data_IF_167614010550
#
_entry.id   IF_167614010550
#
_cell.length_a   1.000
_cell.length_b   1.000
_cell.length_c   1.000
_cell.angle_alpha   90.00
_cell.angle_beta   90.00
_cell.angle_gamma   90.00
#
_symmetry.space_group_name_H-M   'P 1'
#
loop_
_entity.id
_entity.type
_entity.pdbx_description
1 polymer ?
#
# COMPACT_ATOMS: atom_id res chain seq x y z
N UNK A 1 68.62 36.06 10.59
CA UNK A 1 68.15 35.31 9.91
C UNK A 1 67.02 34.29 11.00
N UNK A 2 66.06 34.56 10.98
CA UNK A 2 65.01 33.44 11.60
C UNK A 2 64.40 32.53 10.81
N UNK A 3 65.47 31.06 10.78
CA UNK A 3 64.27 30.45 10.31
C UNK A 3 63.10 30.03 10.83
N UNK A 4 61.81 30.11 9.86
CA UNK A 4 60.34 29.45 10.54
C UNK A 4 60.66 28.05 10.09
N UNK A 5 60.29 27.01 10.96
CA UNK A 5 59.99 25.78 10.51
C UNK A 5 58.80 25.65 10.38
N UNK A 6 58.44 25.10 9.08
CA UNK A 6 56.81 24.53 8.37
C UNK A 6 56.61 23.41 9.05
N UNK A 7 56.04 23.13 10.10
CA UNK A 7 55.77 21.48 10.20
C UNK A 7 54.24 21.35 9.78
N UNK A 8 54.40 20.63 8.48
CA UNK A 8 53.09 20.55 7.50
C UNK A 8 52.65 19.26 8.55
N UNK A 9 51.72 19.17 9.20
CA UNK A 9 51.00 18.03 10.02
C UNK A 9 49.94 17.53 8.78
N UNK A 10 50.76 16.23 7.65
CA UNK A 10 49.93 15.17 7.14
C UNK A 10 48.78 14.35 8.26
N UNK A 11 47.49 14.90 7.73
CA UNK A 11 46.56 14.26 8.09
C UNK A 11 46.10 12.69 7.30
N UNK A 12 46.69 11.65 7.98
CA UNK A 12 46.76 10.26 7.27
C UNK A 12 45.08 10.28 7.45
N UNK A 13 44.21 9.97 6.34
CA UNK A 13 43.05 9.95 6.28
C UNK A 13 43.16 8.20 6.16
N UNK A 14 42.70 7.31 6.95
CA UNK A 14 42.69 5.97 6.52
C UNK A 14 41.72 5.52 6.46
N UNK A 15 41.51 5.42 4.82
CA UNK A 15 40.77 4.78 4.29
C UNK A 15 40.58 3.29 4.59
N UNK A 16 39.62 3.32 5.74
CA UNK A 16 39.38 1.83 6.11
C UNK A 16 38.65 1.11 4.83
N UNK A 17 39.72 0.22 4.30
CA UNK A 17 38.85 -0.85 3.30
C UNK A 17 38.22 -2.06 3.82
N UNK A 18 36.86 -1.12 3.13
CA UNK A 18 35.87 -2.01 3.28
C UNK A 18 36.37 -3.30 2.51
N UNK A 19 36.02 -4.39 3.16
CA UNK A 19 36.29 -5.86 2.93
C UNK A 19 34.52 -6.05 1.74
N UNK A 20 34.82 -5.96 0.57
CA UNK A 20 33.70 -6.66 0.04
C UNK A 20 33.11 -8.25 0.80
N UNK A 21 31.74 -8.32 0.64
CA UNK A 21 31.63 -10.07 1.10
C UNK A 21 31.13 -10.07 0.29
N UNK A 22 30.85 -11.96 0.19
CA UNK A 22 30.16 -12.31 -0.61
C UNK A 22 29.56 -13.81 0.03
N UNK A 23 28.31 -14.44 0.12
CA UNK A 23 27.65 -15.05 1.18
C UNK A 23 26.77 -15.66 0.41
N UNK A 24 26.22 -17.62 0.78
CA UNK A 24 24.61 -17.84 0.56
C UNK A 24 24.12 -17.95 1.84
N UNK A 25 23.09 -17.65 2.22
CA UNK A 25 21.82 -18.22 3.48
C UNK A 25 20.93 -19.10 2.96
N UNK A 26 20.67 -19.77 3.68
CA UNK A 26 19.42 -20.96 4.07
C UNK A 26 18.61 -20.67 5.22
N UNK A 27 17.54 -21.10 5.73
CA UNK A 27 17.00 -21.24 6.60
C UNK A 27 17.41 -21.67 7.89
N UNK A 28 17.75 -21.14 8.53
CA UNK A 28 18.36 -21.03 10.37
C UNK A 28 20.05 -20.29 9.80
N UNK A 29 19.97 -19.91 9.12
CA UNK A 29 21.71 -19.70 8.41
C UNK A 29 21.81 -18.02 9.28
N UNK A 30 22.83 -17.75 9.50
CA UNK A 30 23.59 -16.22 10.06
C UNK A 30 24.14 -15.70 9.88
N UNK A 31 25.37 -14.81 9.21
CA UNK A 31 26.18 -14.11 8.73
C UNK A 31 26.20 -12.96 9.61
N UNK A 32 26.99 -12.68 10.40
CA UNK A 32 27.38 -11.06 11.40
C UNK A 32 28.64 -10.76 10.38
N UNK A 33 28.21 -9.02 10.27
CA UNK A 33 29.09 -8.36 9.59
C UNK A 33 30.25 -7.83 10.97
N UNK A 34 31.83 -7.62 10.84
CA UNK A 34 32.43 -7.91 11.76
C UNK A 34 32.47 -5.90 12.11
N UNK A 35 32.60 -5.95 13.67
CA UNK A 35 32.19 -4.56 14.12
C UNK A 35 30.93 -4.73 14.63
N UNK A 36 30.47 -3.33 15.22
CA UNK A 36 29.71 -2.72 16.24
C UNK A 36 29.51 -1.69 15.65
N UNK A 37 28.32 -0.77 14.78
CA UNK A 37 28.17 0.02 14.50
C UNK A 37 26.82 0.87 15.54
N UNK A 38 26.83 2.13 15.25
CA UNK A 38 25.72 3.51 15.70
C UNK A 38 25.41 3.63 14.31
N UNK A 39 26.21 4.71 13.75
CA UNK A 39 25.79 5.32 12.15
C UNK A 39 26.23 4.91 11.27
N UNK A 40 25.84 3.97 10.18
CA UNK A 40 26.29 3.32 9.11
C UNK A 40 25.68 3.81 7.88
N UNK A 41 26.69 2.73 6.78
CA UNK A 41 26.06 2.73 5.78
C UNK A 41 26.06 1.45 4.92
N UNK A 42 24.82 0.48 5.25
CA UNK A 42 25.45 -1.20 4.23
C UNK A 42 24.52 -0.77 2.79
N UNK A 43 25.49 -1.27 2.25
CA UNK A 43 25.07 -1.75 0.53
C UNK A 43 25.41 -3.20 0.12
N UNK A 44 24.90 -3.81 -0.50
CA UNK A 44 25.17 -4.87 -1.50
C UNK A 44 24.27 -5.56 -2.51
N UNK A 45 24.29 -6.70 -3.20
CA UNK A 45 23.19 -6.88 -3.90
C UNK A 45 22.97 -8.23 -3.39
N UNK A 46 20.67 -8.41 -3.00
CA UNK A 46 20.88 -9.74 -3.35
C UNK A 46 19.71 -10.07 -4.23
N UNK A 47 20.12 -12.24 -4.21
CA UNK A 47 19.30 -12.47 -4.99
C UNK A 47 18.31 -13.51 -4.39
N UNK A 48 16.95 -13.15 -4.14
CA UNK A 48 16.39 -14.64 -3.97
C UNK A 48 15.62 -15.63 -4.65
N UNK A 49 16.32 -16.78 -4.01
CA UNK A 49 15.38 -17.95 -4.45
C UNK A 49 13.57 -17.55 -4.81
N UNK A 50 12.82 -18.66 -5.53
CA UNK A 50 11.35 -18.57 -5.63
C UNK A 50 11.19 -18.39 -3.93
N UNK A 51 10.17 -17.43 -3.55
CA UNK A 51 9.40 -17.47 -1.92
C UNK A 51 10.83 -17.72 -1.05
N UNK A 52 11.73 -17.18 -1.36
CA UNK A 52 12.68 -17.10 -0.38
C UNK A 52 12.83 -16.11 0.48
N UNK A 53 13.20 -16.35 2.13
CA UNK A 53 13.19 -15.23 3.37
C UNK A 53 14.28 -14.97 3.85
N UNK A 54 14.60 -13.68 3.40
CA UNK A 54 15.95 -13.57 4.29
C UNK A 54 15.59 -12.01 5.20
N UNK A 55 16.72 -11.93 6.30
CA UNK A 55 16.78 -10.45 7.06
C UNK A 55 17.78 -9.76 7.08
N UNK A 56 18.19 -8.95 7.20
CA UNK A 56 18.99 -7.93 7.80
C UNK A 56 19.13 -6.95 9.12
N UNK A 57 19.40 -8.02 10.09
CA UNK A 57 19.49 -6.77 11.65
C UNK A 57 20.25 -6.16 11.55
N UNK A 58 19.78 -4.83 12.53
CA UNK A 58 21.31 -4.05 12.74
C UNK A 58 20.91 -3.40 14.66
N UNK A 59 21.73 -2.79 14.75
CA UNK A 59 21.84 -2.65 16.76
C UNK A 59 21.72 -3.92 17.12
N UNK A 60 21.79 -5.05 16.77
CA UNK A 60 21.58 -6.18 17.98
C UNK A 60 22.56 -6.37 18.18
N UNK A 61 22.28 -7.52 19.01
CA UNK A 61 23.22 -8.60 20.53
C UNK A 61 24.02 -9.26 19.41
N UNK A 62 23.85 -9.83 18.23
CA UNK A 62 24.38 -11.05 17.71
C UNK A 62 23.29 -12.27 17.56
N UNK A 63 22.37 -12.27 18.54
CA UNK A 63 21.19 -13.33 18.76
C UNK A 63 19.95 -12.81 17.89
N UNK A 64 19.59 -11.76 17.50
CA UNK A 64 18.72 -11.32 16.82
C UNK A 64 17.57 -10.79 17.75
N UNK A 65 17.92 -10.57 19.09
CA UNK A 65 16.72 -10.63 19.81
C UNK A 65 16.39 -9.01 20.12
N UNK A 66 16.66 -8.25 19.75
CA UNK A 66 16.62 -6.46 19.70
C UNK A 66 17.64 -5.79 18.67
N UNK A 67 17.01 -4.77 18.29
CA UNK A 67 17.38 -3.72 17.54
C UNK A 67 16.39 -3.71 16.39
N UNK A 68 16.98 -3.30 14.95
CA UNK A 68 15.68 -3.50 14.14
C UNK A 68 16.23 -4.15 13.24
N UNK A 69 14.89 -5.05 12.46
CA UNK A 69 15.23 -5.85 11.16
C UNK A 69 14.81 -5.03 10.00
N UNK A 70 15.50 -5.59 8.54
CA UNK A 70 15.04 -5.37 7.40
C UNK A 70 14.35 -6.72 6.86
N UNK A 71 13.12 -7.01 6.36
CA UNK A 71 13.19 -8.00 5.60
C UNK A 71 13.28 -7.89 3.99
N UNK A 72 13.57 -8.94 3.25
CA UNK A 72 14.11 -9.55 2.10
C UNK A 72 13.58 -10.72 1.64
N UNK A 73 11.94 -10.23 0.90
CA UNK A 73 11.31 -11.01 0.62
C UNK A 73 10.43 -10.41 -0.42
N UNK A 74 10.07 -11.26 -1.78
CA UNK A 74 9.70 -10.63 -2.86
C UNK A 74 8.88 -11.71 -3.23
N UNK A 75 8.05 -11.60 -4.23
CA UNK A 75 6.42 -12.47 -4.76
C UNK A 75 5.48 -11.59 -4.77
N UNK A 76 4.52 -11.91 -4.97
CA UNK A 76 3.48 -11.52 -5.09
C UNK A 76 2.18 -10.83 -4.16
N UNK A 77 1.59 -9.76 -4.51
CA UNK A 77 1.15 -9.06 -3.22
C UNK A 77 -0.03 -9.79 -2.82
N UNK A 78 0.20 -11.00 -1.34
CA UNK A 78 -0.56 -11.71 -0.91
C UNK A 78 -0.91 -11.47 1.10
N UNK A 79 -0.25 -10.10 0.92
CA UNK A 79 -0.35 -9.82 2.44
C UNK A 79 1.07 -9.95 3.47
N UNK A 80 1.98 -10.86 2.75
CA UNK A 80 3.29 -10.90 3.98
C UNK A 80 4.25 -9.75 3.57
N UNK A 81 4.96 -9.48 4.22
CA UNK A 81 5.43 -8.41 4.19
C UNK A 81 6.94 -8.44 3.24
N UNK A 82 7.31 -7.32 2.25
CA UNK A 82 8.20 -7.35 1.58
C UNK A 82 9.31 -6.93 1.41
N UNK A 83 10.22 -6.80 0.79
CA UNK A 83 11.88 -6.21 0.69
C UNK A 83 11.99 -5.02 1.06
N UNK A 84 12.47 -4.63 1.90
CA UNK A 84 12.53 -3.15 2.02
C UNK A 84 12.12 -2.95 3.37
N UNK A 85 10.72 -3.93 4.05
CA UNK A 85 9.93 -3.24 5.39
C UNK A 85 11.40 -3.38 6.18
N UNK A 86 10.82 -2.33 7.03
CA UNK A 86 11.19 -1.90 8.50
C UNK A 86 10.50 -2.68 9.31
N UNK A 87 11.06 -3.66 9.71
CA UNK A 87 9.82 -4.98 10.11
C UNK A 87 8.88 -4.03 11.65
N UNK A 88 7.51 -4.32 11.34
CA UNK A 88 6.80 -3.69 12.79
C UNK A 88 6.59 -2.18 12.84
N UNK A 89 7.47 -1.23 12.26
CA UNK A 89 7.56 -0.01 12.06
C UNK A 89 7.28 0.72 10.53
N UNK A 90 7.42 -0.13 9.87
CA UNK A 90 7.41 0.22 7.95
C UNK A 90 7.39 -0.72 7.26
N UNK A 91 5.98 -0.95 7.18
CA UNK A 91 5.49 -3.05 6.61
C UNK A 91 5.39 -2.33 5.26
N UNK A 92 5.95 -2.95 4.24
CA UNK A 92 5.61 -2.97 2.93
C UNK A 92 5.01 -3.94 2.21
N UNK A 93 3.68 -4.11 1.06
CA UNK A 93 2.91 -5.15 0.95
C UNK A 93 3.92 -5.19 -0.68
N UNK A 94 4.13 -4.61 -1.22
CA UNK A 94 4.76 -4.79 -2.57
C UNK A 94 6.03 -4.84 -2.60
N UNK A 95 6.86 -5.53 -3.32
CA UNK A 95 8.37 -5.96 -3.45
C UNK A 95 8.68 -5.01 -4.85
N UNK A 96 10.11 -4.05 -4.84
CA UNK A 96 10.80 -3.57 -6.01
C UNK A 96 11.67 -4.63 -6.69
N UNK A 97 11.85 -5.94 -6.35
CA UNK A 97 12.75 -6.65 -6.38
C UNK A 97 12.10 -8.10 -6.68
N UNK A 98 12.21 -8.61 -7.46
CA UNK A 98 11.89 -9.93 -8.14
C UNK A 98 12.96 -11.56 -7.99
N UNK A 99 12.10 -12.67 -7.95
CA UNK A 99 13.04 -13.64 -7.52
C UNK A 99 13.93 -14.25 -8.46
N UNK A 100 15.11 -14.84 -8.07
CA UNK A 100 15.55 -15.33 -9.28
C UNK A 100 16.64 -13.93 -10.03
N UNK A 101 16.39 -12.66 -9.64
CA UNK A 101 17.34 -11.36 -10.33
C UNK A 101 18.02 -11.19 -9.31
N UNK A 102 19.28 -10.51 -9.25
CA UNK A 102 20.10 -10.01 -8.55
C UNK A 102 19.67 -8.24 -8.34
N UNK A 103 19.08 -7.84 -7.18
CA UNK A 103 18.97 -6.31 -6.66
C UNK A 103 19.25 -5.73 -5.83
N UNK A 104 19.81 -4.64 -5.72
CA UNK A 104 20.45 -3.81 -4.81
C UNK A 104 20.06 -3.29 -4.01
N UNK A 105 20.27 -3.44 -2.49
CA UNK A 105 19.74 -2.71 -1.44
C UNK A 105 20.81 -1.87 -0.80
N UNK A 106 20.59 -1.02 -0.10
CA UNK A 106 21.16 0.01 1.26
C UNK A 106 20.13 0.12 2.13
N UNK A 107 20.74 0.08 3.32
CA UNK A 107 20.08 0.30 4.54
C UNK A 107 21.30 1.48 5.08
N UNK A 108 20.79 2.26 5.78
CA UNK A 108 21.51 3.67 6.36
C UNK A 108 20.80 4.00 7.62
N UNK A 109 21.84 4.07 8.41
CA UNK A 109 20.94 4.95 9.86
C UNK A 109 22.26 5.90 9.89
N UNK A 110 21.36 7.05 10.15
CA UNK A 110 21.72 8.56 10.53
C UNK A 110 21.44 9.23 11.96
N UNK A 111 22.08 9.34 12.79
CA UNK A 111 21.53 9.59 14.03
C UNK A 111 19.93 8.61 14.43
N UNK A 112 18.90 9.71 14.26
CA UNK A 112 17.53 8.76 14.72
C UNK A 112 16.67 8.40 13.34
N UNK A 113 17.39 8.63 12.26
CA UNK A 113 17.06 8.31 10.45
C UNK A 113 17.18 6.65 10.54
N UNK A 114 16.24 5.83 9.92
CA UNK A 114 16.76 4.83 9.08
C UNK A 114 15.94 5.06 7.74
N UNK A 115 17.14 4.75 6.65
CA UNK A 115 16.50 4.91 5.65
C UNK A 115 16.70 3.13 4.78
N UNK A 116 16.12 2.56 4.10
CA UNK A 116 15.89 1.29 3.05
C UNK A 116 16.13 1.30 1.75
N UNK A 117 16.38 1.51 0.84
CA UNK A 117 16.58 1.58 -0.57
C UNK A 117 16.82 0.22 -1.29
N UNK A 118 15.57 0.09 -1.62
CA UNK A 118 15.42 -1.01 -2.74
C UNK A 118 15.06 -1.08 -3.93
N UNK A 119 16.09 -1.78 -5.24
CA UNK A 119 16.53 -1.51 -6.46
C UNK A 119 16.18 -0.03 -6.99
N UNK A 120 17.09 0.92 -6.49
CA UNK A 120 17.81 2.13 -6.34
C UNK A 120 15.99 2.95 -5.56
N UNK A 121 15.34 2.40 -5.22
CA UNK A 121 14.26 3.58 -4.70
C UNK A 121 14.26 3.69 -3.43
N UNK A 122 13.94 4.52 -2.31
CA UNK A 122 14.41 4.52 -0.98
C UNK A 122 13.01 4.44 -0.64
N UNK A 123 12.34 3.20 -0.01
CA UNK A 123 11.31 2.59 0.05
C UNK A 123 11.08 3.00 1.87
N UNK A 124 11.95 3.01 2.83
CA UNK A 124 11.58 3.50 4.08
C UNK A 124 12.18 4.78 4.17
N UNK A 125 11.64 5.48 5.32
CA UNK A 125 12.92 7.10 5.42
C UNK A 125 12.19 7.13 6.99
N UNK A 126 12.52 6.14 7.73
CA UNK A 126 11.58 6.24 9.11
C UNK A 126 12.51 7.14 10.40
N UNK A 127 12.55 8.35 10.83
CA UNK A 127 13.00 8.96 11.92
C UNK A 127 12.19 8.56 13.68
N UNK A 128 12.95 7.99 14.16
CA UNK A 128 12.63 7.22 15.26
C UNK A 128 12.33 8.39 16.53
N UNK A 129 11.43 8.94 16.92
CA UNK A 129 10.95 10.11 17.97
C UNK A 129 11.95 9.68 19.01
N UNK A 130 11.95 10.77 20.12
CA UNK A 130 12.67 10.60 21.39
C UNK A 130 12.05 9.40 22.20
N UNK A 131 10.51 9.39 22.13
CA UNK A 131 9.92 8.53 22.95
C UNK A 131 8.83 7.31 21.68
N UNK A 132 9.60 6.36 21.10
CA UNK A 132 8.81 6.09 20.62
C UNK A 132 7.87 4.99 20.91
N UNK A 133 6.60 4.75 20.09
CA UNK A 133 6.06 3.32 20.49
C UNK A 133 6.38 2.16 20.30
N UNK A 134 6.39 1.18 21.34
CA UNK A 134 6.76 -0.11 21.39
C UNK A 134 5.73 -0.69 22.00
N UNK A 135 5.30 -2.10 21.21
CA UNK A 135 4.36 -3.45 22.33
C UNK A 135 5.59 -4.01 23.09
N UNK A 136 4.79 -4.56 24.10
CA UNK A 136 6.21 -5.89 25.23
C UNK A 136 6.81 -6.54 24.02
N UNK A 137 5.94 -6.95 23.50
CA UNK A 137 7.02 -7.92 22.23
C UNK A 137 8.06 -7.39 21.45
N UNK A 138 7.89 -5.89 21.18
CA UNK A 138 8.81 -4.73 20.67
C UNK A 138 9.55 -3.93 21.12
N UNK A 139 9.36 -4.22 22.55
CA UNK A 139 10.46 -2.96 23.75
C UNK A 139 11.68 -3.07 23.32
N UNK A 140 12.18 -3.99 22.60
CA UNK A 140 13.65 -3.75 22.59
C UNK A 140 14.26 -3.48 20.99
N UNK A 141 13.18 -2.77 20.09
CA UNK A 141 13.59 -2.36 18.98
C UNK A 141 13.57 -0.95 19.07
N UNK A 142 14.70 -0.43 19.37
CA UNK A 142 15.40 1.12 19.51
C UNK A 142 16.71 1.16 18.57
N UNK A 143 17.13 2.22 18.29
CA UNK A 143 18.18 2.59 17.96
C UNK A 143 18.88 2.78 19.23
N UNK A 144 20.85 2.29 18.75
CA UNK A 144 21.55 2.51 19.37
C UNK A 144 22.75 2.30 18.90
N UNK A 145 23.42 1.21 19.52
CA UNK A 145 24.95 0.39 19.16
C UNK A 145 24.89 -1.08 19.09
N UNK A 146 25.18 -1.50 17.96
CA UNK A 146 24.70 -2.78 18.11
C UNK A 146 25.86 -3.75 16.61
N UNK A 147 25.76 -5.07 16.37
CA UNK A 147 26.02 -5.57 15.36
C UNK A 147 25.02 -5.44 14.40
N UNK A 148 25.27 -5.80 12.75
CA UNK A 148 24.70 -5.85 12.27
C UNK A 148 25.04 -7.16 11.42
N UNK A 149 23.87 -8.32 11.28
CA UNK A 149 23.73 -9.48 11.10
C UNK A 149 22.61 -10.05 10.13
N UNK A 150 23.38 -10.64 9.16
CA UNK A 150 21.92 -11.51 8.27
C UNK A 150 21.50 -12.62 8.41
N UNK A 151 20.41 -13.07 8.00
CA UNK A 151 19.88 -14.02 8.88
C UNK A 151 18.59 -14.68 7.21
N UNK A 152 18.99 -15.95 7.35
CA UNK A 152 18.19 -17.24 7.01
C UNK A 152 16.55 -17.30 6.96
N UNK A 153 15.76 -17.04 6.87
CA UNK A 153 13.87 -17.60 7.27
C UNK A 153 13.39 -18.58 6.04
N UNK A 154 13.99 -18.49 5.18
CA UNK A 154 13.29 -19.53 3.80
C UNK A 154 13.82 -19.54 2.71
N UNK A 155 14.04 -20.60 2.26
CA UNK A 155 14.52 -20.83 0.56
C UNK A 155 16.14 -20.56 1.13
N UNK A 156 16.55 -20.20 -0.25
CA UNK A 156 18.32 -19.77 -0.32
C UNK A 156 17.62 -18.12 -1.11
N UNK A 157 19.17 -17.70 -0.21
CA UNK A 157 19.06 -15.98 -0.37
C UNK A 157 20.91 -15.97 -0.88
N UNK A 158 21.02 -15.35 -2.06
CA UNK A 158 22.49 -15.15 -2.14
C UNK A 158 22.90 -13.83 -1.89
N UNK A 159 24.17 -13.25 -1.74
CA UNK A 159 24.30 -11.93 -1.03
C UNK A 159 26.33 -11.79 -1.95
N UNK A 160 26.30 -10.44 -2.82
CA UNK A 160 27.37 -10.28 -3.25
C UNK A 160 27.06 -8.67 -2.93
N UNK A 161 29.11 -8.11 -3.30
CA UNK A 161 29.29 -6.90 -3.07
C UNK A 161 29.04 -6.13 -1.51
N UNK A 162 28.48 -6.95 -0.92
CA UNK A 162 28.20 -6.62 0.60
C UNK A 162 29.26 -5.54 1.37
N UNK A 163 28.79 -4.73 1.82
CA UNK A 163 30.15 -3.55 2.24
C UNK A 163 29.53 -2.58 3.17
N UNK A 164 30.17 -2.77 4.54
CA UNK A 164 29.74 -1.44 5.40
C UNK A 164 30.52 -0.65 6.06
N UNK A 165 30.26 0.73 5.70
CA UNK A 165 30.82 1.70 6.55
C UNK A 165 30.04 2.92 7.95
N UNK A 166 31.08 2.90 8.76
CA UNK A 166 30.76 3.75 9.89
C UNK A 166 30.33 5.27 8.82
N UNK A 167 29.15 6.02 9.34
CA UNK A 167 29.17 6.79 9.61
C UNK A 167 29.79 8.10 10.38
N UNK A 168 29.84 9.57 10.11
CA UNK A 168 30.28 10.57 10.78
C UNK A 168 28.64 10.54 12.17
N UNK A 169 28.62 10.57 12.52
CA UNK A 169 27.61 11.22 14.05
C UNK A 169 26.97 12.06 13.37
N UNK A 170 25.21 11.59 13.17
CA UNK A 170 24.48 13.38 13.11
C UNK A 170 24.80 13.88 11.80
N UNK A 171 24.90 13.31 10.50
CA UNK A 171 25.18 13.55 9.33
C UNK A 171 23.41 12.92 8.94
N UNK A 172 22.45 13.49 9.00
CA UNK A 172 21.26 13.19 8.28
C UNK A 172 20.57 14.23 7.73
N UNK A 173 20.19 14.28 6.73
CA UNK A 173 19.12 15.09 5.90
C UNK A 173 18.47 14.73 4.45
N UNK A 174 17.97 14.00 4.56
CA UNK A 174 16.71 13.57 3.20
C UNK A 174 16.36 15.02 3.00
N UNK A 175 16.49 15.43 1.54
CA UNK A 175 15.65 16.37 1.51
C UNK A 175 14.21 16.28 1.14
N UNK A 176 13.59 15.36 1.90
CA UNK A 176 12.43 14.53 1.29
C UNK A 176 11.69 14.42 2.89
N UNK A 177 12.69 13.88 4.01
CA UNK A 177 12.12 13.66 5.37
C UNK A 177 11.22 14.60 5.84
N UNK A 178 10.01 14.07 5.78
CA UNK A 178 8.68 14.75 6.60
C UNK A 178 9.05 15.02 8.18
N UNK A 179 8.30 15.71 8.81
CA UNK A 179 8.40 15.47 10.33
C UNK A 179 7.96 14.13 11.11
N UNK A 180 8.63 13.79 11.99
CA UNK A 180 8.34 12.41 12.52
C UNK A 180 6.63 12.44 13.19
N UNK A 181 5.97 11.74 13.42
CA UNK A 181 4.68 11.09 13.79
C UNK A 181 4.80 10.93 14.98
N UNK A 182 3.90 11.50 15.98
CA UNK A 182 4.00 11.46 17.76
C UNK A 182 3.45 10.05 17.64
N UNK A 183 4.19 8.78 18.16
CA UNK A 183 3.65 7.63 17.86
C UNK A 183 2.77 7.27 19.34
N UNK A 184 3.04 8.20 19.83
CA UNK A 184 1.57 7.80 21.50
C UNK A 184 -0.02 7.98 21.08
N UNK A 185 0.08 8.79 19.73
CA UNK A 185 -1.24 9.10 19.71
C UNK A 185 -1.57 8.49 17.84
N UNK A 186 0.17 7.69 16.87
CA UNK A 186 -0.52 6.94 16.05
C UNK A 186 -0.61 6.08 16.04
N UNK A 187 -1.89 5.58 15.23
CA UNK A 187 -2.99 4.18 15.04
C UNK A 187 -1.84 3.18 14.04
N UNK A 188 -1.38 3.94 13.05
CA UNK A 188 -0.78 3.67 11.76
C UNK A 188 0.48 2.35 12.38
N UNK A 189 1.58 3.02 13.42
CA UNK A 189 2.54 2.35 13.88
C UNK A 189 2.10 1.10 14.97
N UNK A 190 0.78 1.25 15.66
CA UNK A 190 0.20 0.51 16.58
C UNK A 190 -0.51 -0.47 15.57
N UNK A 191 -0.80 -0.54 14.36
CA UNK A 191 -1.40 -1.32 13.54
C UNK A 191 -0.18 -2.45 13.20
N UNK A 192 0.91 -1.83 12.78
CA UNK A 192 2.19 -2.42 11.85
C UNK A 192 2.94 -3.42 12.83
N UNK A 193 2.68 -2.84 14.53
CA UNK A 193 3.49 -3.69 15.66
C UNK A 193 2.82 -4.87 15.74
N UNK A 194 1.50 -5.23 15.10
CA UNK A 194 0.64 -6.43 15.11
C UNK A 194 0.36 -7.25 14.23
N UNK A 195 1.60 -6.68 12.67
CA UNK A 195 1.38 -7.48 11.39
C UNK A 195 0.12 -7.07 11.12
N UNK A 196 -0.82 -5.93 11.37
CA UNK A 196 -1.83 -5.52 10.42
C UNK A 196 -1.42 -4.92 9.48
N UNK A 197 -1.75 -5.01 8.01
CA UNK A 197 -1.46 -4.35 6.72
C UNK A 197 -2.48 -3.21 6.47
N UNK A 198 -1.38 -2.31 6.25
CA UNK A 198 -1.76 -0.62 6.75
C UNK A 198 -1.33 -0.14 4.76
N UNK A 199 -2.79 -0.44 4.09
CA UNK A 199 -2.76 0.00 2.87
C UNK A 199 -4.05 0.72 2.48
N UNK A 200 -3.52 1.90 1.66
CA UNK A 200 -4.79 2.81 1.22
C UNK A 200 -4.91 2.12 -0.51
N UNK A 201 -6.30 1.29 -0.56
CA UNK A 201 -6.04 1.11 -2.03
C UNK A 201 -6.83 1.69 -3.06
N UNK A 202 -7.37 3.39 -2.42
CA UNK A 202 -7.78 4.08 -3.15
C UNK A 202 -7.71 5.29 -3.22
N UNK A 203 -6.07 5.54 -4.57
CA UNK A 203 -5.60 7.07 -4.29
C UNK A 203 -5.73 7.49 -5.86
N UNK A 204 -5.86 8.36 -6.08
CA UNK A 204 -5.97 9.43 -7.70
C UNK A 204 -4.58 10.28 -7.50
N UNK A 205 -4.30 10.69 -8.56
CA UNK A 205 -3.06 12.15 -8.62
C UNK A 205 -4.06 12.74 -8.95
N UNK A 206 -5.06 13.40 -8.13
CA UNK A 206 -5.88 14.31 -8.76
C UNK A 206 -5.35 16.15 -7.50
N UNK A 207 -5.81 16.97 -8.14
CA UNK A 207 -5.78 18.37 -7.59
C UNK A 207 -4.01 18.68 -7.26
N UNK A 208 -3.12 19.17 -6.96
CA UNK A 208 -1.94 18.54 -6.41
C UNK A 208 -0.92 17.60 -6.44
N UNK A 209 -1.70 16.71 -5.62
CA UNK A 209 -1.20 15.08 -5.85
C UNK A 209 -0.12 15.14 -6.79
N UNK A 210 1.07 14.55 -6.26
CA UNK A 210 1.93 14.30 -7.58
C UNK A 210 2.43 12.57 -6.79
N UNK A 211 3.14 12.02 -7.81
CA UNK A 211 3.78 10.90 -7.18
C UNK A 211 4.33 10.43 -6.23
N UNK A 212 5.46 11.82 -6.12
CA UNK A 212 6.94 11.81 -5.44
C UNK A 212 6.51 12.45 -3.91
N UNK A 213 5.18 13.44 -3.93
CA UNK A 213 4.50 13.33 -2.31
C UNK A 213 3.88 12.08 -1.90
N UNK A 214 3.37 11.29 -2.98
CA UNK A 214 3.05 9.96 -2.34
C UNK A 214 3.99 9.09 -1.68
N UNK A 215 5.08 9.34 -2.68
CA UNK A 215 6.13 7.99 -2.37
C UNK A 215 6.99 8.88 -1.01
N UNK A 216 7.09 10.23 -0.73
CA UNK A 216 7.43 10.55 0.44
C UNK A 216 6.81 10.69 1.76
N UNK A 217 5.47 10.31 1.50
CA UNK A 217 4.24 9.66 2.62
C UNK A 217 4.14 8.48 2.69
N UNK A 218 4.56 8.23 1.97
CA UNK A 218 4.61 6.02 1.74
C UNK A 218 5.43 5.88 2.69
N UNK A 219 6.74 6.43 2.55
CA UNK A 219 8.22 6.01 3.14
C UNK A 219 8.28 6.86 4.25
N UNK A 220 7.41 7.76 4.57
CA UNK A 220 7.98 8.28 6.16
C UNK A 220 6.71 8.31 7.03
N UNK A 221 5.64 7.72 7.18
CA UNK A 221 4.47 7.58 7.61
C UNK A 221 3.97 5.84 7.65
N UNK A 222 4.78 5.33 6.79
CA UNK A 222 4.04 3.33 6.35
C UNK A 222 2.93 3.53 6.15
N UNK A 223 2.19 4.15 5.75
CA UNK A 223 1.29 3.90 4.55
C UNK A 223 1.45 3.21 3.01
N UNK A 224 0.92 2.06 2.43
CA UNK A 224 0.83 1.69 1.20
C UNK A 224 0.20 2.01 0.60
N UNK A 225 0.21 2.72 -0.92
CA UNK A 225 -0.61 3.38 -1.63
C UNK A 225 -0.48 2.56 -3.02
N UNK A 226 -2.20 2.29 -3.39
CA UNK A 226 -2.62 1.67 -4.26
C UNK A 226 -2.80 3.13 -5.70
N UNK A 227 -2.16 3.06 -6.32
CA UNK A 227 -2.75 4.69 -7.00
C UNK A 227 -2.60 4.88 -8.49
N UNK A 228 -3.82 4.65 -8.85
CA UNK A 228 -4.20 4.21 -10.47
C UNK A 228 -5.36 5.84 -10.89
N UNK A 229 -5.56 5.46 -12.51
CA UNK A 229 -6.67 6.28 -12.61
C UNK A 229 -7.99 5.72 -12.77
N UNK A 230 -8.79 6.79 -13.08
CA UNK A 230 -10.33 5.94 -13.24
C UNK A 230 -10.44 5.46 -15.01
N UNK A 231 -10.98 4.59 -15.42
CA UNK A 231 -11.15 3.49 -16.81
C UNK A 231 -12.66 3.84 -17.11
N UNK A 232 -12.94 4.28 -18.06
CA UNK A 232 -14.52 4.61 -18.83
C UNK A 232 -14.89 3.72 -20.28
N UNK A 233 -15.61 3.45 -20.42
CA UNK A 233 -15.79 3.14 -21.77
C UNK A 233 -15.73 4.48 -22.98
N UNK A 234 -16.03 3.83 -23.96
CA UNK A 234 -15.74 5.68 -25.26
C UNK A 234 -16.49 6.56 -24.91
N UNK A 235 -15.96 7.24 -24.35
CA UNK A 235 -16.38 8.74 -24.16
C UNK A 235 -17.94 9.67 -24.64
N UNK A 236 -19.22 9.61 -24.39
CA UNK A 236 -19.98 10.74 -24.71
C UNK A 236 -19.16 12.20 -24.53
N UNK A 237 -19.23 13.16 -25.88
CA UNK A 237 -18.83 14.75 -25.47
C UNK A 237 -19.44 15.39 -24.24
N UNK A 238 -18.47 15.59 -23.35
CA UNK A 238 -18.89 16.28 -22.37
C UNK A 238 -18.68 15.30 -20.77
N UNK A 239 -18.72 14.06 -21.23
CA UNK A 239 -18.83 13.21 -19.47
C UNK A 239 -17.18 13.08 -19.29
N UNK A 240 -17.20 14.45 -18.09
CA UNK A 240 -15.87 14.16 -17.34
C UNK A 240 -15.55 13.76 -15.95
N UNK A 241 -14.83 13.45 -15.24
CA UNK A 241 -14.30 13.17 -14.25
C UNK A 241 -13.12 14.31 -13.83
N UNK A 242 -12.74 14.78 -12.69
CA UNK A 242 -11.63 15.35 -12.29
C UNK A 242 -10.20 13.97 -11.97
N UNK A 243 -8.80 14.21 -12.37
CA UNK A 243 -7.96 13.47 -13.07
C UNK A 243 -7.85 12.71 -14.36
N UNK A 244 -6.91 11.33 -14.28
CA UNK A 244 -6.56 10.92 -15.33
C UNK A 244 -8.20 9.68 -15.81
N UNK A 245 -8.16 10.19 -17.16
CA UNK A 245 -9.14 9.25 -17.18
C UNK A 245 -8.70 8.61 -18.73
N UNK A 246 -8.85 6.81 -18.44
CA UNK A 246 -8.66 6.05 -19.33
C UNK A 246 -9.87 5.87 -20.41
N UNK A 247 -9.65 6.02 -21.80
CA UNK A 247 -11.04 5.82 -22.28
C UNK A 247 -10.95 4.66 -23.97
N UNK A 248 -9.41 4.60 -23.18
CA UNK A 248 -9.05 3.59 -25.27
C UNK A 248 -8.34 2.40 -24.70
N UNK A 249 -8.02 1.08 -25.10
CA UNK A 249 -6.94 0.15 -25.16
C UNK A 249 -5.37 1.33 -25.07
N UNK A 250 -5.36 2.29 -26.17
CA UNK A 250 -3.93 3.16 -26.58
C UNK A 250 -3.41 3.49 -25.25
N UNK A 251 -4.46 4.52 -24.47
CA UNK A 251 -4.23 5.13 -23.40
C UNK A 251 -4.05 4.42 -22.35
N UNK A 252 -4.88 3.02 -22.22
CA UNK A 252 -4.55 2.18 -20.86
C UNK A 252 -2.90 1.35 -21.26
N UNK A 253 -2.71 1.34 -22.76
CA UNK A 253 -1.43 0.28 -22.50
C UNK A 253 -0.29 1.49 -22.39
N UNK A 254 -0.26 2.92 -22.79
CA UNK A 254 0.94 4.25 -22.96
C UNK A 254 0.45 4.26 -21.56
N UNK A 255 -0.98 4.58 -20.21
CA UNK A 255 -0.22 4.43 -18.92
C UNK A 255 0.25 3.47 -18.38
N UNK A 256 0.14 1.98 -18.04
CA UNK A 256 0.43 1.02 -17.65
C UNK A 256 2.39 1.34 -18.14
N UNK A 257 2.40 1.48 -19.22
CA UNK A 257 4.41 1.53 -19.47
C UNK A 257 4.82 3.11 -18.52
N UNK A 258 4.28 4.11 -17.98
CA UNK A 258 4.39 4.76 -17.31
C UNK A 258 4.61 4.13 -16.56
N UNK A 259 3.74 3.72 -15.48
CA UNK A 259 3.91 3.15 -13.86
C UNK A 259 4.27 1.69 -13.55
N UNK A 260 4.33 1.20 -14.25
CA UNK A 260 4.72 -0.51 -14.44
C UNK A 260 5.90 -0.64 -12.91
N UNK A 261 7.17 0.39 -13.35
CA UNK A 261 8.17 0.45 -12.30
C UNK A 261 7.96 1.22 -11.08
N UNK A 262 6.67 2.18 -10.46
CA UNK A 262 6.14 2.41 -9.71
C UNK A 262 6.36 1.92 -8.73
N UNK A 263 6.35 2.10 -7.28
CA UNK A 263 6.78 1.48 -6.01
C UNK A 263 5.39 1.31 -4.82
N UNK A 264 4.21 1.76 -6.31
CA UNK A 264 3.35 1.78 -5.42
C UNK A 264 2.73 0.75 -6.35
N UNK A 265 1.21 -0.02 -5.77
CA UNK A 265 0.67 -0.83 -6.29
C UNK A 265 -0.81 0.05 -7.29
N UNK A 266 -0.98 -0.97 -8.50
CA UNK A 266 -1.28 -0.34 -9.36
C UNK A 266 -2.44 -0.83 -9.90
N UNK A 267 -3.46 0.23 -8.96
CA UNK A 267 -5.34 -0.22 -9.64
C UNK A 267 -5.49 0.50 -11.07
N UNK A 268 -6.78 -0.02 -11.50
CA UNK A 268 -7.72 0.90 -12.13
C UNK A 268 -9.24 0.61 -11.27
N UNK A 269 -9.73 2.29 -11.21
CA UNK A 269 -11.15 2.14 -10.99
C UNK A 269 -11.86 2.27 -12.92
N UNK A 270 -13.21 0.76 -12.36
CA UNK A 270 -14.05 0.83 -13.69
C UNK A 270 -14.98 1.99 -13.11
N UNK A 271 -15.35 2.70 -14.17
CA UNK A 271 -17.06 3.80 -13.38
C UNK A 271 -17.82 3.15 -14.57
N UNK A 272 -19.74 3.09 -14.30
CA UNK A 272 -20.58 2.84 -14.62
C UNK A 272 -20.36 1.23 -15.66
N UNK A 273 -21.67 1.05 -15.79
CA UNK A 273 -21.91 -0.58 -16.54
C UNK A 273 -21.13 -0.68 -17.79
N UNK A 274 -20.57 -1.99 -18.30
CA UNK A 274 -19.75 -2.60 -19.15
C UNK A 274 -18.58 -1.72 -19.36
N UNK A 275 -17.98 -1.22 -18.53
CA UNK A 275 -16.90 -0.35 -18.62
C UNK A 275 -15.81 -0.96 -19.18
N UNK A 276 -15.66 -2.40 -18.26
CA UNK A 276 -14.73 -3.19 -18.93
C UNK A 276 -14.74 -4.08 -20.06
N UNK A 277 -15.62 -3.76 -21.28
CA UNK A 277 -15.86 -4.60 -22.00
C UNK A 277 -15.27 -3.25 -23.31
N UNK A 278 -14.93 -2.41 -22.89
CA UNK A 278 -14.28 -1.27 -23.69
C UNK A 278 -12.56 -2.15 -24.17
N UNK A 279 -11.99 -2.72 -23.21
CA UNK A 279 -10.69 -2.97 -23.00
C UNK A 279 -10.61 -4.32 -23.25
N UNK A 280 -9.16 -4.85 -23.92
CA UNK A 280 -8.84 -6.10 -24.04
C UNK A 280 -8.64 -6.87 -22.59
N UNK A 281 -9.16 -8.16 -22.03
CA UNK A 281 -9.17 -8.79 -20.89
C UNK A 281 -7.57 -8.45 -20.39
N UNK A 282 -6.38 -9.30 -21.51
CA UNK A 282 -5.33 -9.14 -21.22
C UNK A 282 -4.69 -8.15 -20.72
N UNK A 283 -5.24 -6.74 -21.18
CA UNK A 283 -4.46 -5.56 -20.46
C UNK A 283 -5.25 -5.18 -19.17
N UNK A 284 -6.07 -5.79 -18.97
CA UNK A 284 -6.85 -5.14 -17.66
C UNK A 284 -5.90 -6.38 -16.12
N UNK A 285 -5.47 -7.74 -16.97
CA UNK A 285 -4.75 -8.71 -16.19
C UNK A 285 -3.51 -7.53 -15.91
N UNK A 286 -2.87 -7.01 -16.44
CA UNK A 286 -1.78 -5.73 -15.95
C UNK A 286 -1.58 -5.66 -14.74
N UNK A 287 -2.77 -5.43 -14.39
CA UNK A 287 -3.36 -3.83 -13.53
C UNK A 287 -3.18 -5.27 -11.91
N UNK A 288 -2.69 -4.98 -10.97
CA UNK A 288 -2.35 -5.48 -9.38
C UNK A 288 -4.04 -5.72 -8.99
N UNK A 289 -4.55 -4.96 -9.06
CA UNK A 289 -6.15 -4.91 -9.02
C UNK A 289 -6.95 -3.98 -10.28
N UNK A 290 -8.48 -4.37 -9.70
CA UNK A 290 -9.34 -3.51 -10.47
C UNK A 290 -10.77 -3.28 -8.94
N UNK A 291 -11.46 -2.25 -9.60
CA UNK A 291 -12.38 -1.86 -8.29
C UNK A 291 -13.28 -0.90 -8.83
N UNK A 292 -14.80 -1.00 -8.28
CA UNK A 292 -15.47 0.18 -9.37
C UNK A 292 -16.68 0.42 -8.00
N UNK A 293 -17.38 1.17 -8.34
CA UNK A 293 -18.35 1.50 -6.99
C UNK A 293 -19.91 1.32 -7.82
N UNK A 294 -20.93 1.98 -6.82
CA UNK A 294 -22.07 2.00 -7.01
C UNK A 294 -22.50 3.01 -7.12
N UNK A 295 -21.96 4.36 -7.22
CA UNK A 295 -22.51 5.46 -7.28
C UNK A 295 -22.95 6.52 -8.61
N UNK A 296 -23.12 5.89 -9.59
CA UNK A 296 -24.07 5.79 -10.95
C UNK A 296 -25.24 5.25 -10.56
N UNK A 297 -26.22 5.54 -11.43
CA UNK A 297 -27.53 5.13 -11.46
C UNK A 297 -28.27 6.01 -12.43
N UNK A 298 -28.57 4.71 -13.67
CA UNK A 298 -29.56 4.99 -14.82
C UNK A 298 -30.72 5.49 -14.31
N UNK A 299 -31.20 6.89 -14.15
CA UNK A 299 -32.71 7.36 -13.91
C UNK A 299 -33.26 7.31 -15.27
N UNK A 300 -34.48 6.64 -15.66
CA UNK A 300 -35.34 7.06 -16.69
C UNK A 300 -34.11 7.40 -18.12
N UNK A 301 -33.23 6.38 -18.12
CA UNK A 301 -31.98 6.15 -19.40
C UNK A 301 -30.83 7.12 -19.57
N UNK A 302 -30.84 8.06 -18.44
CA UNK A 302 -30.10 9.50 -17.97
C UNK A 302 -29.03 8.47 -16.79
N UNK A 303 -27.74 8.71 -17.33
CA UNK A 303 -26.76 8.30 -16.06
C UNK A 303 -26.75 9.39 -15.47
N UNK A 304 -26.77 9.10 -14.04
CA UNK A 304 -26.67 10.16 -12.92
C UNK A 304 -25.70 9.71 -11.88
N UNK A 305 -25.05 11.04 -11.86
CA UNK A 305 -23.54 10.52 -10.63
C UNK A 305 -24.42 10.97 -9.07
N UNK A 306 -24.14 10.35 -8.18
CA UNK A 306 -24.95 10.54 -7.09
C UNK A 306 -23.68 11.26 -6.44
N UNK A 307 -22.79 11.91 -6.51
CA UNK A 307 -21.71 12.52 -5.81
C UNK A 307 -22.03 14.37 -6.72
N UNK A 308 -22.82 14.49 -7.49
CA UNK A 308 -23.60 15.56 -8.79
C UNK A 308 -24.83 15.93 -8.03
N UNK A 309 -25.05 16.80 -6.30
CA UNK A 309 -26.17 17.63 -6.46
C UNK A 309 -27.21 18.01 -7.58
N UNK A 310 -25.79 18.49 -8.39
CA UNK A 310 -27.36 19.25 -9.88
C UNK A 310 -27.73 17.88 -10.78
N UNK A 311 -26.98 16.77 -10.55
CA UNK A 311 -27.73 15.67 -11.25
C UNK A 311 -28.70 15.11 -10.92
N UNK A 312 -29.08 14.95 -9.53
CA UNK A 312 -29.43 14.06 -8.95
C UNK A 312 -30.99 15.15 -8.49
N UNK A 313 -32.31 14.15 -9.36
CA UNK A 313 -33.72 14.71 -9.39
C UNK A 313 -34.16 13.62 -8.60
N UNK A 314 -34.51 13.07 -7.70
CA UNK A 314 -35.59 11.99 -6.95
C UNK A 314 -36.61 13.16 -6.57
N UNK A 315 -37.77 12.45 -7.73
CA UNK A 315 -38.93 13.26 -7.93
C UNK A 315 -39.74 12.08 -7.92
N UNK A 316 -39.27 11.18 -7.21
CA UNK A 316 -40.15 9.63 -7.16
C UNK A 316 -40.21 9.32 -5.62
N UNK A 317 -41.05 8.55 -5.08
CA UNK A 317 -40.84 8.20 -3.47
C UNK A 317 -39.46 7.61 -3.37
N UNK A 318 -38.92 7.76 -2.00
CA UNK A 318 -37.35 7.98 -2.18
C UNK A 318 -37.20 6.64 -1.83
N UNK A 319 -37.80 5.81 -1.48
CA UNK A 319 -37.97 4.14 -1.19
C UNK A 319 -37.79 3.78 -2.61
N UNK A 320 -38.43 3.92 -3.32
CA UNK A 320 -38.02 3.54 -5.53
C UNK A 320 -36.74 3.87 -5.85
N UNK A 321 -36.73 5.30 -5.39
CA UNK A 321 -35.06 5.74 -5.43
C UNK A 321 -34.25 4.95 -5.41
N UNK A 322 -34.09 4.55 -3.96
CA UNK A 322 -33.58 3.60 -3.19
C UNK A 322 -33.01 2.25 -3.89
N UNK A 323 -34.05 1.74 -4.46
CA UNK A 323 -34.51 0.51 -5.44
C UNK A 323 -33.49 0.83 -6.38
N UNK A 324 -33.54 1.44 -7.32
CA UNK A 324 -32.78 2.39 -8.20
C UNK A 324 -31.89 1.93 -7.70
N UNK A 325 -30.90 2.24 -6.80
CA UNK A 325 -29.53 2.56 -6.58
C UNK A 325 -29.16 1.03 -6.11
N UNK A 326 -30.25 0.16 -5.61
CA UNK A 326 -29.47 -0.99 -4.94
C UNK A 326 -29.58 -1.81 -6.14
N UNK A 327 -30.73 -1.82 -6.86
CA UNK A 327 -30.40 -2.61 -8.73
C UNK A 327 -29.28 -2.10 -9.17
N UNK A 328 -29.05 -1.35 -9.17
CA UNK A 328 -27.88 -0.80 -10.38
C UNK A 328 -26.49 -1.32 -9.40
N UNK A 329 -26.24 -0.96 -8.23
CA UNK A 329 -25.13 -1.77 -7.38
C UNK A 329 -25.00 -3.35 -7.48
N UNK A 330 -25.98 -3.85 -7.53
CA UNK A 330 -26.01 -5.41 -8.08
C UNK A 330 -25.83 -5.56 -9.41
N UNK A 331 -26.38 -5.31 -9.96
CA UNK A 331 -26.32 -5.06 -11.45
C UNK A 331 -24.51 -4.87 -12.20
N UNK A 332 -24.28 -3.94 -11.46
CA UNK A 332 -22.79 -4.02 -11.73
C UNK A 332 -21.56 -4.92 -10.99
N UNK A 333 -22.00 -5.28 -9.45
CA UNK A 333 -21.17 -6.32 -9.65
C UNK A 333 -21.46 -7.83 -9.89
N UNK A 334 -22.41 -8.26 -10.42
CA UNK A 334 -22.91 -9.19 -10.87
C UNK A 334 -21.86 -9.30 -12.51
N UNK A 335 -21.88 -8.20 -13.16
CA UNK A 335 -21.67 -7.98 -14.80
C UNK A 335 -20.50 -7.69 -14.66
N UNK A 336 -20.16 -7.19 -14.16
CA UNK A 336 -18.92 -6.37 -14.03
C UNK A 336 -17.15 -6.52 -13.37
N UNK A 337 -16.07 -6.78 -13.69
CA UNK A 337 -15.46 -7.52 -12.83
C UNK A 337 -14.77 -6.50 -11.73
N UNK A 338 -14.54 -6.63 -10.43
CA UNK A 338 -14.10 -6.11 -9.65
C UNK A 338 -13.35 -6.65 -8.44
N UNK A 339 -12.23 -6.28 -7.83
CA UNK A 339 -11.96 -7.00 -6.71
C UNK A 339 -12.32 -6.19 -5.44
N UNK A 340 -12.71 -5.27 -5.49
CA UNK A 340 -13.65 -4.94 -3.86
C UNK A 340 -14.67 -3.89 -4.96
N UNK A 341 -15.71 -3.72 -3.75
CA UNK A 341 -16.58 -2.37 -4.29
C UNK A 341 -16.27 -1.01 -3.54
N UNK A 342 -15.82 -0.36 -3.89
CA UNK A 342 -15.39 1.33 -3.57
C UNK A 342 -16.84 2.03 -3.20
N UNK A 343 -16.31 2.68 -2.01
CA UNK A 343 -17.50 4.22 -2.05
C UNK A 343 -18.73 3.51 -1.75
N UNK A 344 -19.08 1.97 -0.51
CA UNK A 344 -19.88 1.23 -0.86
C UNK A 344 -20.93 2.11 -0.18
N UNK A 345 -22.37 2.08 -0.15
CA UNK A 345 -23.15 2.28 0.03
C UNK A 345 -23.43 3.71 0.01
N UNK A 346 -22.66 4.20 -0.71
CA UNK A 346 -23.63 5.52 -0.66
C UNK A 346 -24.47 6.27 -1.37
N UNK A 347 -24.96 7.11 -0.23
CA UNK A 347 -26.34 8.01 -1.01
C UNK A 347 -26.10 9.56 -1.15
N UNK A 348 -26.91 9.87 -2.09
CA UNK A 348 -26.61 11.43 -2.30
C UNK A 348 -27.03 12.30 -1.19
N UNK A 349 -26.65 13.61 -1.25
CA UNK A 349 -26.43 14.45 -0.20
C UNK A 349 -28.28 15.04 0.61
N UNK A 350 -29.00 14.72 -0.69
CA UNK A 350 -30.35 15.02 -0.70
C UNK A 350 -30.72 14.00 0.51
N UNK A 351 -30.61 13.01 0.38
CA UNK A 351 -31.38 11.70 1.05
C UNK A 351 -29.83 11.29 2.08
N UNK A 352 -28.83 11.74 1.93
CA UNK A 352 -27.94 11.08 3.29
C UNK A 352 -28.03 10.93 4.86
N UNK A 353 -28.70 12.32 5.25
CA UNK A 353 -29.09 11.91 7.28
C UNK A 353 -30.20 10.70 7.08
N UNK A 354 -31.03 10.34 6.29
CA UNK A 354 -31.88 9.48 6.54
C UNK A 354 -31.22 7.94 6.18
N UNK A 355 -29.64 7.77 6.36
CA UNK A 355 -28.61 6.81 6.38
C UNK A 355 -29.70 5.37 6.70
N UNK A 356 -29.71 5.44 7.76
CA UNK A 356 -29.51 4.32 8.59
C UNK A 356 -31.02 3.89 8.39
N UNK A 357 -32.20 4.50 7.89
CA UNK A 357 -33.72 4.30 7.54
C UNK A 357 -33.66 3.93 5.93
N UNK A 358 -33.08 4.18 5.58
CA UNK A 358 -33.06 4.12 3.96
C UNK A 358 -32.18 2.90 3.20
N UNK A 359 -30.69 2.22 4.42
CA UNK A 359 -30.01 1.25 4.13
C UNK A 359 -30.49 -0.06 5.07
N UNK A 360 -31.98 -0.43 4.93
CA UNK A 360 -32.68 -1.36 5.70
C UNK A 360 -32.11 -2.61 5.13
N UNK A 361 -32.35 -3.72 6.40
CA UNK A 361 -31.31 -4.96 6.57
C UNK A 361 -31.47 -5.68 5.27
N UNK A 362 -33.04 -5.67 4.60
CA UNK A 362 -33.36 -6.34 3.38
C UNK A 362 -32.31 -6.15 1.75
N UNK A 363 -32.26 -4.56 2.04
CA UNK A 363 -31.17 -3.43 0.98
C UNK A 363 -29.70 -4.32 0.98
N UNK A 364 -29.28 -4.03 2.49
CA UNK A 364 -27.80 -4.36 2.85
C UNK A 364 -27.52 -5.89 3.08
N UNK A 365 -28.16 -6.51 2.73
CA UNK A 365 -28.51 -7.57 2.45
C UNK A 365 -27.98 -8.62 1.21
N UNK A 366 -28.88 -7.61 -0.21
CA UNK A 366 -28.38 -7.57 -1.39
C UNK A 366 -27.54 -7.27 -1.48
N UNK A 367 -26.94 -6.18 -1.50
CA UNK A 367 -25.76 -5.85 -1.83
C UNK A 367 -24.42 -7.09 -1.11
N UNK A 368 -24.52 -7.25 -0.22
CA UNK A 368 -23.32 -7.95 0.42
C UNK A 368 -23.35 -9.19 0.14
N UNK A 369 -24.52 -9.99 0.02
CA UNK A 369 -24.85 -11.31 -0.86
C UNK A 369 -24.07 -11.11 -2.31
N UNK A 370 -24.49 -10.49 -3.33
CA UNK A 370 -23.78 -10.19 -4.46
C UNK A 370 -21.93 -10.02 -4.60
N UNK A 371 -21.81 -9.31 -3.15
CA UNK A 371 -20.30 -9.35 -3.31
C UNK A 371 -19.72 -10.63 -2.94
N UNK A 372 -20.09 -11.22 -1.84
CA UNK A 372 -20.10 -12.30 -1.21
C UNK A 372 -20.32 -13.16 -2.24
N UNK A 373 -20.94 -13.68 -3.16
CA UNK A 373 -20.67 -14.99 -3.90
C UNK A 373 -19.79 -14.82 -5.18
N UNK A 374 -19.73 -13.38 -5.55
CA UNK A 374 -18.24 -12.92 -6.53
C UNK A 374 -16.93 -12.67 -5.92
N UNK A 375 -16.69 -13.22 -4.82
CA UNK A 375 -15.51 -12.96 -3.82
C UNK A 375 -14.64 -11.40 -3.75
N UNK A 376 -15.56 -10.59 -4.52
CA UNK A 376 -15.51 -9.19 -3.83
C UNK A 376 -15.18 -8.43 -2.52
N UNK A 377 -14.68 -7.84 -2.15
CA UNK A 377 -13.92 -7.19 -0.81
C UNK A 377 -14.51 -6.16 -0.83
N UNK A 378 -15.21 -5.74 0.56
CA UNK A 378 -15.97 -4.30 0.70
C UNK A 378 -14.90 -3.24 1.25
N UNK A 379 -14.45 -2.64 0.73
CA UNK A 379 -13.91 -0.73 0.92
C UNK A 379 -14.53 -0.47 2.55
N UNK A 380 -13.80 -0.05 3.13
CA UNK A 380 -13.60 1.12 4.09
C UNK A 380 -13.16 2.32 4.09
N UNK A 381 -14.02 3.32 3.54
CA UNK A 381 -13.98 4.40 3.13
C UNK A 381 -13.74 5.40 4.18
N UNK A 382 -12.81 6.03 4.30
CA UNK A 382 -12.44 7.21 5.58
C UNK A 382 -12.83 8.66 4.97
N UNK A 383 -13.03 8.32 4.27
CA UNK A 383 -13.59 10.17 3.62
C UNK A 383 -15.30 10.08 3.61
N UNK A 384 -15.62 9.63 2.89
CA UNK A 384 -17.16 9.14 3.89
C UNK A 384 -17.42 8.20 4.61
N UNK A 385 -16.64 7.77 5.31
CA UNK A 385 -16.82 7.30 6.79
C UNK A 385 -17.39 6.37 6.68
N UNK A 386 -17.75 5.26 5.43
CA UNK A 386 -18.67 4.58 4.84
C UNK A 386 -17.94 3.09 4.49
N UNK A 387 -19.03 1.86 4.60
CA UNK A 387 -19.96 1.87 5.55
C UNK A 387 -20.37 2.12 6.67
N UNK A 388 -20.95 2.05 7.68
CA UNK A 388 -21.35 2.10 8.81
C UNK A 388 -21.34 1.14 9.61
N UNK A 389 -20.86 1.21 11.05
CA UNK A 389 -20.75 -0.02 11.89
C UNK A 389 -20.97 -1.20 11.55
N UNK A 390 -22.69 -0.71 11.77
CA UNK A 390 -23.04 -2.01 11.62
C UNK A 390 -23.53 -2.23 10.34
N UNK A 391 -22.98 -2.14 9.60
CA UNK A 391 -22.73 -2.52 7.81
C UNK A 391 -21.63 -3.88 8.07
N UNK A 392 -20.45 -2.86 8.39
CA UNK A 392 -19.16 -3.69 8.62
C UNK A 392 -19.10 -4.97 9.26
N UNK A 393 -19.67 -4.72 10.68
CA UNK A 393 -20.20 -5.91 11.15
C UNK A 393 -20.81 -7.25 10.80
N UNK A 394 -22.00 -7.02 9.86
CA UNK A 394 -22.69 -7.60 9.10
C UNK A 394 -22.03 -8.23 7.80
N UNK A 395 -21.07 -7.11 7.46
CA UNK A 395 -20.06 -8.16 6.17
C UNK A 395 -18.79 -8.88 6.97
N UNK A 396 -18.23 -8.66 7.88
CA UNK A 396 -17.62 -9.43 8.18
C UNK A 396 -18.12 -10.87 9.56
N UNK A 397 -19.39 -10.87 9.72
CA UNK A 397 -19.89 -12.13 10.35
C UNK A 397 -20.52 -12.90 8.74
N UNK A 398 -20.51 -12.14 7.99
CA UNK A 398 -20.76 -13.30 6.19
C UNK A 398 -19.34 -13.68 5.75
N UNK A 399 -17.97 -13.05 6.42
CA UNK A 399 -17.39 -13.59 5.79
C UNK A 399 -16.41 -12.89 4.82
N UNK A 400 -16.69 -11.71 4.55
CA UNK A 400 -16.43 -10.74 3.00
C UNK A 400 -14.88 -10.34 3.96
N UNK A 401 -13.87 -9.97 2.98
CA UNK A 401 -12.66 -9.50 3.02
C UNK A 401 -12.65 -7.80 2.97
N UNK A 402 -11.56 -7.17 3.54
CA UNK A 402 -12.23 -5.22 3.53
C UNK A 402 -10.94 -4.81 2.77
N UNK A 403 -11.27 -4.13 2.26
CA UNK A 403 -9.96 -2.93 2.11
C UNK A 403 -10.25 -1.57 2.66
N UNK A 404 -9.36 -0.85 2.88
CA UNK A 404 -8.86 0.43 3.05
C UNK A 404 -8.67 1.51 2.07
N UNK A 405 -9.74 2.34 1.86
CA UNK A 405 -9.66 3.79 1.18
C UNK A 405 -10.32 5.10 1.64
N UNK A 406 -9.13 6.11 0.84
CA UNK A 406 -9.75 7.84 1.07
C UNK A 406 -10.38 8.30 -0.26
N UNK A 407 -9.92 7.53 -1.34
CA UNK A 407 -10.66 8.37 -2.62
C UNK A 407 -10.53 9.77 -2.54
N UNK A 408 -9.31 10.07 -2.35
CA UNK A 408 -8.97 11.91 -2.63
C UNK A 408 -9.06 12.74 -3.62
N UNK A 409 -9.06 13.89 -3.03
CA UNK A 409 -9.20 15.47 -4.41
C UNK A 409 -8.10 16.11 -4.75
N UNK A 410 -7.29 15.51 -4.01
CA UNK A 410 -5.80 16.28 -3.63
C UNK A 410 -5.11 16.27 -3.10
N UNK A 411 -4.10 16.97 -2.48
CA UNK A 411 -2.78 15.99 -1.50
C UNK A 411 -3.40 15.81 -0.49
N UNK A 412 -4.48 16.04 0.44
CA UNK A 412 -4.83 15.67 1.58
C UNK A 412 -5.24 14.23 1.56
N UNK A 413 -4.42 12.81 1.44
CA UNK A 413 -4.85 12.15 1.12
C UNK A 413 -4.17 11.02 2.51
N UNK A 414 -4.17 9.95 2.08
CA UNK A 414 -3.99 9.12 3.23
C UNK A 414 -4.61 8.64 4.46
N UNK A 415 -5.89 9.56 4.87
CA UNK A 415 -6.28 9.95 6.29
C UNK A 415 -7.07 8.26 5.71
N UNK A 416 -6.91 7.77 7.15
CA UNK A 416 -7.23 6.19 7.42
C UNK A 416 -7.93 6.37 8.87
N UNK A 417 -8.47 7.49 9.49
CA UNK A 417 -8.71 7.44 10.78
C UNK A 417 -9.68 6.84 10.95
N UNK A 418 -11.19 7.05 9.89
CA UNK A 418 -11.87 6.15 10.48
C UNK A 418 -11.60 4.46 9.84
N UNK A 419 -10.82 4.68 9.05
CA UNK A 419 -10.50 3.00 8.90
C UNK A 419 -10.22 2.28 10.06
N UNK A 420 -8.57 3.23 10.31
CA UNK A 420 -8.27 2.27 12.10
C UNK A 420 -9.20 2.70 13.18
N UNK A 421 -10.12 3.10 13.08
CA UNK A 421 -11.67 3.22 14.44
C UNK A 421 -12.18 2.40 14.01
N UNK A 422 -12.87 1.65 13.04
CA UNK A 422 -13.37 0.44 12.04
C UNK A 422 -12.69 -0.87 12.96
N UNK A 423 -11.29 -0.93 12.33
CA UNK A 423 -10.76 -1.94 12.89
C UNK A 423 -10.72 -2.09 14.32
N UNK A 424 -10.56 -1.34 15.29
CA UNK A 424 -10.81 -1.23 16.82
C UNK A 424 -12.36 -2.07 17.03
N UNK A 425 -13.05 -0.89 16.82
CA UNK A 425 -14.69 -1.16 17.05
C UNK A 425 -15.66 -2.20 16.56
N UNK A 426 -14.93 -2.78 15.32
CA UNK A 426 -15.55 -4.10 14.73
C UNK A 426 -14.61 -5.61 15.01
N UNK A 427 -13.40 -5.34 15.42
CA UNK A 427 -12.58 -5.91 15.83
C UNK A 427 -11.82 -6.64 14.75
N UNK A 428 -11.72 -5.77 13.50
CA UNK A 428 -11.52 -6.64 12.58
C UNK A 428 -9.53 -7.00 12.43
N UNK A 429 -9.37 -7.89 11.82
CA UNK A 429 -8.10 -8.95 11.69
C UNK A 429 -7.36 -8.79 10.70
N UNK A 430 -5.74 -8.97 10.76
CA UNK A 430 -5.32 -8.87 9.45
C UNK A 430 -5.70 -9.73 8.46
N UNK A 431 -6.13 -10.53 9.32
CA UNK A 431 -6.87 -12.12 8.00
C UNK A 431 -8.07 -11.69 7.50
N UNK A 432 -8.61 -11.10 8.04
CA UNK A 432 -10.18 -10.49 7.13
C UNK A 432 -9.84 -9.10 5.96
N UNK A 433 -8.77 -8.88 6.01
CA UNK A 433 -7.91 -7.75 4.83
C UNK A 433 -8.23 -8.34 3.47
N UNK A 434 -8.09 -8.24 2.70
CA UNK A 434 -8.26 -8.58 1.27
C UNK A 434 -6.21 -7.80 0.44
N UNK A 435 -6.49 -8.99 -0.36
CA UNK A 435 -5.33 -8.53 -1.36
C UNK A 435 -5.18 -9.15 -2.52
N UNK A 436 -4.24 -8.51 -3.71
CA UNK A 436 -4.29 -8.62 -4.86
C UNK A 436 -4.28 -10.82 -5.41
N UNK A 437 -3.25 -10.95 -4.49
CA UNK A 437 -3.71 -12.58 -4.67
C UNK A 437 -4.61 -13.51 -4.28
N UNK A 438 -5.87 -13.01 -3.83
CA UNK A 438 -7.13 -13.64 -3.04
C UNK A 438 -7.96 -13.01 -4.81
N UNK A 439 -7.72 -12.11 -5.56
CA UNK A 439 -8.08 -12.29 -7.00
C UNK A 439 -8.86 -13.18 -7.69
N UNK A 440 -10.40 -13.28 -7.86
CA UNK A 440 -10.98 -14.21 -9.00
C UNK A 440 -11.10 -13.78 -10.13
N UNK A 441 -11.08 -11.98 -10.39
CA UNK A 441 -11.20 -11.46 -11.67
C UNK A 441 -10.99 -12.09 -12.76
N UNK A 442 -9.80 -12.52 -13.47
CA UNK A 442 -9.57 -13.45 -14.15
C UNK A 442 -10.50 -14.31 -14.31
N UNK A 443 -10.79 -14.99 -13.49
CA UNK A 443 -12.36 -15.86 -14.09
C UNK A 443 -13.25 -15.54 -13.82
N UNK A 444 -13.32 -14.25 -13.15
CA UNK A 444 -15.00 -14.07 -14.29
C UNK A 444 -15.10 -12.95 -14.93
N UNK A 445 -14.12 -12.65 -15.64
CA UNK A 445 -13.58 -12.20 -16.81
C UNK A 445 -13.74 -13.38 -18.04
N UNK A 446 -13.38 -14.38 -17.74
CA UNK A 446 -13.46 -15.46 -18.73
C UNK A 446 -14.70 -16.14 -18.62
N UNK A 447 -15.30 -15.39 -18.09
CA UNK A 447 -16.88 -16.34 -17.46
C UNK A 447 -18.02 -15.74 -18.23
N UNK A 448 -17.60 -13.89 -18.08
CA UNK A 448 -18.09 -12.97 -18.71
C UNK A 448 -18.00 -13.49 -20.59
N UNK A 449 -17.44 -13.43 -20.72
CA UNK A 449 -16.63 -13.58 -22.49
C UNK A 449 -17.00 -14.63 -22.92
N UNK A 450 -17.52 -15.84 -22.41
CA UNK A 450 -17.98 -17.06 -22.48
C UNK A 450 -19.43 -17.10 -22.65
N UNK A 451 -20.09 -16.17 -21.99
CA UNK A 451 -21.63 -15.83 -21.71
C UNK A 451 -22.09 -14.80 -22.95
N UNK A 452 -21.41 -13.59 -23.66
CA UNK A 452 -21.34 -12.97 -24.33
C UNK A 452 -21.32 -13.47 -26.21
N UNK A 453 -20.97 -14.77 -26.14
CA UNK A 453 -20.94 -15.67 -27.38
C UNK A 453 -22.29 -15.82 -27.31
#
# INVERSE_FOLDING_TARGET
MKRFLIVTLMTVVSVACTSVREFELKAGDSEPMRGTYTDFMLKGEALLADGAEASVWFHTDGNCTKGYQVLLHNGPIDGSRKSGSLASVRNLYRSLAEDGQWFPFEIAVRGSNISVTINGTEVVCYTEPDAPYRSEEHKDMLLGSGRVVFTGAGGSASFRDVSIESLPKGLHNPSDSLPPVDESTDDIIRLQQIDFPVIDYHVHLKGDLTADMALAKSKNYGINYGIGPNAYGPKKEGEGGSGLVLTSAQEMEQYWQSVKDWPFMRPLQGDGRKWSRSFPAELLDKFDYIFTDGMYVYDRGRLVRLWHPEEVNIDIPVQKYMDLIVDETVHIFENDPADFSANPFYLPGVIADDFDKLWTDKRVDRILNVLKKNNIALEINSRYKLPSKRIILKAKAMGLKFTFGTNNTDSNFGRLEYSTQMVRECGIKAEDMWFPSMSTRAERMRARDAAGK
#
